data_IF_049261740674
#
_entry.id   IF_049261740674
#
_cell.length_a   1.000
_cell.length_b   1.000
_cell.length_c   1.000
_cell.angle_alpha   90.00
_cell.angle_beta   90.00
_cell.angle_gamma   90.00
#
_symmetry.space_group_name_H-M   'P 1'
#
loop_
_entity.id
_entity.type
_entity.pdbx_description
1 polymer ?
#
# COMPACT_ATOMS: atom_id res chain seq x y z
N UNK A 1 11.51 24.03 5.04
CA UNK A 1 12.04 22.26 4.68
C UNK A 1 12.53 21.84 5.66
N UNK A 2 12.21 21.39 6.98
CA UNK A 2 13.18 20.97 8.15
C UNK A 2 12.43 20.51 8.84
N UNK A 3 11.53 19.29 8.68
CA UNK A 3 10.89 18.45 9.86
C UNK A 3 11.25 17.17 9.66
N UNK A 4 11.80 16.87 8.62
CA UNK A 4 11.95 15.62 8.24
C UNK A 4 12.82 14.95 9.55
N UNK A 5 13.69 15.20 10.24
CA UNK A 5 14.36 14.66 10.87
C UNK A 5 14.25 15.04 12.62
N UNK A 6 12.97 15.39 13.55
CA UNK A 6 12.79 15.56 14.57
C UNK A 6 12.39 14.28 14.91
N UNK A 7 13.12 13.59 16.32
CA UNK A 7 12.97 12.85 17.57
C UNK A 7 11.17 11.98 17.22
N UNK A 8 10.24 13.08 17.46
CA UNK A 8 9.15 12.62 17.53
C UNK A 8 8.47 11.92 15.70
N UNK A 9 9.22 12.16 15.03
CA UNK A 9 8.95 11.52 13.66
C UNK A 9 8.97 9.97 14.21
N UNK A 10 7.87 9.68 14.91
CA UNK A 10 7.65 8.37 15.39
C UNK A 10 6.04 7.80 13.84
N UNK A 11 6.71 7.25 13.26
CA UNK A 11 5.52 7.07 12.09
C UNK A 11 4.11 6.87 12.78
N UNK A 12 3.59 7.49 12.78
CA UNK A 12 2.57 7.26 13.32
C UNK A 12 1.87 6.27 12.87
N UNK A 13 0.54 5.00 13.76
CA UNK A 13 0.18 3.95 12.92
C UNK A 13 -0.31 4.12 11.55
N UNK A 14 -0.93 5.56 11.73
CA UNK A 14 -1.66 6.15 10.81
C UNK A 14 -0.65 6.32 9.15
N UNK A 15 0.57 7.11 9.50
CA UNK A 15 1.19 7.37 8.30
C UNK A 15 1.97 5.71 7.68
N UNK A 16 1.55 4.60 8.41
CA UNK A 16 1.97 3.50 8.09
C UNK A 16 0.95 2.97 7.27
N UNK A 17 0.10 3.08 7.48
CA UNK A 17 -0.99 2.82 7.21
C UNK A 17 -1.55 3.63 6.03
N UNK A 18 -1.67 4.52 5.18
CA UNK A 18 -1.33 5.40 4.56
C UNK A 18 -0.27 4.94 3.44
N UNK A 19 1.19 4.70 3.84
CA UNK A 19 2.14 4.03 3.05
C UNK A 19 1.45 2.54 2.20
N UNK A 20 1.03 2.08 3.21
CA UNK A 20 0.65 0.76 3.09
C UNK A 20 -0.51 0.98 1.75
N UNK A 21 -1.30 1.49 1.83
CA UNK A 21 -2.35 1.88 0.98
C UNK A 21 -1.94 2.30 -0.50
N UNK A 22 -1.07 3.49 -0.47
CA UNK A 22 -0.31 4.31 -1.60
C UNK A 22 0.38 3.04 -2.10
N UNK A 23 0.93 2.00 -1.50
CA UNK A 23 2.03 1.28 -1.92
C UNK A 23 1.46 -0.30 -2.69
N UNK A 24 -0.28 -0.54 -1.75
CA UNK A 24 -0.87 -1.38 -2.68
C UNK A 24 -2.04 -0.89 -3.99
N UNK A 25 -2.23 0.55 -3.96
CA UNK A 25 -2.67 1.05 -5.15
C UNK A 25 -1.91 1.06 -6.42
N UNK A 26 -0.47 1.20 -6.07
CA UNK A 26 0.60 1.25 -6.73
C UNK A 26 0.89 0.09 -7.74
N UNK A 27 0.57 -1.19 -6.92
CA UNK A 27 0.74 -2.29 -7.19
C UNK A 27 -0.22 -2.57 -8.25
N UNK A 28 -1.67 -2.34 -7.84
CA UNK A 28 -2.94 -2.94 -8.40
C UNK A 28 -2.95 -2.02 -9.55
N UNK A 29 -2.22 -0.63 -9.43
CA UNK A 29 -2.58 0.20 -10.72
C UNK A 29 -1.51 -0.58 -11.71
N UNK A 30 -0.24 -1.56 -11.46
CA UNK A 30 0.92 -2.02 -12.40
C UNK A 30 0.69 -3.18 -12.83
N UNK A 31 -0.63 -3.80 -12.23
CA UNK A 31 -1.13 -4.98 -12.46
C UNK A 31 -2.25 -4.74 -13.63
N UNK A 32 -2.79 -4.19 -13.11
CA UNK A 32 -3.99 -3.44 -14.47
C UNK A 32 -2.90 -2.84 -16.08
N UNK A 33 -1.90 -2.17 -15.37
CA UNK A 33 -1.25 -1.32 -16.93
C UNK A 33 -0.31 -2.89 -17.06
N UNK A 34 -0.04 -3.65 -16.80
CA UNK A 34 0.62 -5.09 -17.55
C UNK A 34 -0.52 -5.70 -18.34
N UNK A 35 -1.72 -5.81 -17.72
CA UNK A 35 -2.47 -6.20 -18.37
C UNK A 35 -3.05 -5.72 -19.64
N UNK A 36 -3.35 -4.26 -19.39
CA UNK A 36 -3.89 -3.69 -20.82
C UNK A 36 -2.46 -3.48 -21.85
N UNK A 37 -1.44 -3.75 -21.13
CA UNK A 37 0.07 -4.16 -22.14
C UNK A 37 0.32 -5.48 -22.64
N UNK A 38 -0.42 -6.18 -22.00
CA UNK A 38 -0.17 -7.68 -22.76
C UNK A 38 -1.25 -8.32 -22.73
N UNK A 39 -1.58 -8.22 -24.13
CA UNK A 39 -2.91 -9.18 -24.69
C UNK A 39 -2.97 -10.30 -24.28
N UNK A 40 -2.13 -10.68 -23.54
CA UNK A 40 -1.89 -12.75 -23.36
C UNK A 40 -2.82 -13.43 -22.15
N UNK A 41 -3.82 -12.05 -21.71
CA UNK A 41 -4.22 -12.32 -20.46
C UNK A 41 -3.56 -12.60 -19.02
N UNK A 42 -4.70 -12.81 -18.20
CA UNK A 42 -4.32 -13.00 -16.84
C UNK A 42 -3.32 -13.69 -16.50
N UNK A 43 -2.05 -13.21 -16.52
CA UNK A 43 -0.83 -14.23 -15.92
C UNK A 43 -0.97 -14.65 -14.47
N UNK A 44 0.22 -15.99 -13.82
CA UNK A 44 0.46 -15.83 -12.58
C UNK A 44 1.20 -14.48 -12.10
N UNK A 45 1.95 -13.99 -12.60
CA UNK A 45 2.66 -12.47 -11.73
C UNK A 45 1.44 -11.61 -11.67
N UNK A 46 0.79 -11.64 -12.29
CA UNK A 46 -0.75 -10.44 -12.05
C UNK A 46 -1.33 -10.76 -11.13
N UNK A 47 -2.04 -12.20 -10.99
CA UNK A 47 -2.70 -12.78 -10.23
C UNK A 47 -1.87 -12.75 -8.87
N UNK A 48 -0.14 -13.14 -8.38
CA UNK A 48 0.37 -12.42 -7.45
C UNK A 48 0.26 -11.08 -6.92
N UNK A 49 0.80 -10.16 -8.13
CA UNK A 49 0.24 -9.04 -7.81
C UNK A 49 -0.69 -8.25 -7.23
N UNK A 50 -2.05 -8.82 -7.88
CA UNK A 50 -3.21 -7.99 -7.43
C UNK A 50 -3.15 -8.89 -6.36
N UNK A 51 -2.70 -9.96 -5.34
CA UNK A 51 -2.95 -10.74 -4.19
C UNK A 51 -2.19 -9.68 -3.37
N UNK A 52 -1.10 -9.38 -3.81
CA UNK A 52 -0.06 -8.54 -2.96
C UNK A 52 -0.45 -7.12 -2.83
N UNK A 53 -0.96 -6.63 -3.74
CA UNK A 53 -2.21 -5.70 -3.70
C UNK A 53 -3.39 -5.25 -2.64
N UNK A 54 -3.76 -6.46 -2.64
CA UNK A 54 -4.83 -6.27 -2.29
C UNK A 54 -4.45 -6.81 -0.51
N UNK A 55 -3.62 -7.38 -0.36
CA UNK A 55 -3.28 -7.71 1.26
C UNK A 55 -2.83 -6.53 1.70
N UNK A 56 -1.26 -5.54 0.83
CA UNK A 56 -0.86 -4.36 1.57
C UNK A 56 -2.66 -3.36 1.37
N UNK A 57 -2.98 -3.11 1.06
CA UNK A 57 -4.49 -2.36 0.80
C UNK A 57 -5.46 -2.64 1.89
N UNK A 58 -5.30 -3.69 2.19
CA UNK A 58 -5.97 -4.66 3.91
C UNK A 58 -5.30 -4.20 5.11
N UNK A 59 -4.09 -4.61 4.85
CA UNK A 59 -2.69 -3.69 5.85
C UNK A 59 -3.01 -2.78 6.25
N UNK A 60 -3.25 -1.34 5.70
CA UNK A 60 -3.19 -0.31 4.79
C UNK A 60 -4.74 0.47 5.80
N UNK A 61 -5.21 -0.63 5.60
CA UNK A 61 -6.83 -0.59 5.87
C UNK A 61 -7.07 -0.51 7.53
N UNK A 62 -6.10 -1.95 7.64
CA UNK A 62 -6.43 -1.96 9.62
C UNK A 62 -5.74 -1.23 10.44
N UNK A 63 -4.30 -0.47 9.28
CA UNK A 63 -3.27 0.34 10.05
C UNK A 63 -4.29 1.95 10.58
N UNK A 64 -5.35 2.00 9.68
CA UNK A 64 -5.31 3.44 9.58
C UNK A 64 -6.45 3.83 10.82
N UNK A 65 -7.46 2.83 11.42
CA UNK A 65 -7.85 3.19 12.82
C UNK A 65 -7.31 2.85 13.78
N UNK A 66 -6.24 2.13 13.82
CA UNK A 66 -5.27 1.99 14.72
C UNK A 66 -4.17 2.64 15.33
N UNK A 67 -4.09 3.72 14.29
CA UNK A 67 -3.66 5.23 14.46
C UNK A 67 -3.62 6.30 15.61
N UNK A 68 -4.98 5.90 16.10
CA UNK A 68 -5.58 6.85 16.92
C UNK A 68 -5.95 6.84 18.47
N UNK A 69 -5.53 5.31 18.79
CA UNK A 69 -5.60 4.56 20.19
C UNK A 69 -4.51 5.06 21.26
N UNK A 70 -4.32 6.12 21.81
CA UNK A 70 -3.56 6.41 22.97
C UNK A 70 -3.74 5.16 24.15
N UNK A 71 -2.96 4.37 24.15
CA UNK A 71 -3.22 3.67 25.14
C UNK A 71 -2.25 4.43 26.27
#
# INVERSE_FOLDING_TARGET
MRQIFSNEFTLTKRHLGLLFLAAGLLVLASVLTAEWLHAGGFGTVQKMGALLGAASLLIGLTLLPLGDQPG
#
